data_IF_084201303902
#
_entry.id   IF_084201303902
#
_cell.length_a   1.000
_cell.length_b   1.000
_cell.length_c   1.000
_cell.angle_alpha   90.00
_cell.angle_beta   90.00
_cell.angle_gamma   90.00
#
_symmetry.space_group_name_H-M   'P 1'
#
loop_
_entity.id
_entity.type
_entity.pdbx_description
1 polymer ?
#
# COMPACT_ATOMS: atom_id res chain seq x y z
N UNK A 1 -52.22 -8.13 -23.39
CA UNK A 1 -50.69 -8.27 -23.44
C UNK A 1 -49.87 -9.14 -22.34
N UNK A 2 -49.43 -9.73 -22.33
CA UNK A 2 -48.44 -10.30 -21.65
C UNK A 2 -46.92 -10.38 -22.13
N UNK A 3 -46.51 -9.81 -20.68
CA UNK A 3 -45.12 -9.28 -20.99
C UNK A 3 -44.17 -10.73 -20.60
N UNK A 4 -43.03 -11.34 -21.06
CA UNK A 4 -42.54 -12.44 -20.47
C UNK A 4 -41.33 -11.87 -20.01
N UNK A 5 -40.61 -11.00 -20.14
CA UNK A 5 -39.77 -9.94 -18.89
C UNK A 5 -39.96 -9.78 -17.58
N UNK A 6 -41.35 -9.21 -17.40
CA UNK A 6 -42.19 -9.03 -15.86
C UNK A 6 -43.11 -10.43 -15.66
N UNK A 7 -42.23 -10.89 -13.96
CA UNK A 7 -42.98 -12.21 -13.62
C UNK A 7 -44.83 -11.92 -13.57
N UNK A 8 -44.85 -10.23 -12.77
CA UNK A 8 -46.29 -10.17 -13.09
C UNK A 8 -47.36 -10.31 -14.43
N UNK A 9 -46.51 -9.96 -15.01
CA UNK A 9 -47.85 -9.73 -16.42
C UNK A 9 -47.28 -10.86 -17.17
N UNK A 10 -46.79 -11.71 -16.83
CA UNK A 10 -46.96 -13.13 -17.24
C UNK A 10 -47.91 -14.08 -17.44
N UNK A 11 -49.00 -13.67 -16.72
CA UNK A 11 -50.39 -14.24 -16.51
C UNK A 11 -51.94 -13.44 -16.16
N UNK A 12 -52.46 -13.65 -16.85
CA UNK A 12 -53.92 -13.11 -16.61
C UNK A 12 -54.80 -13.82 -17.02
N UNK A 13 -55.60 -13.85 -15.62
CA UNK A 13 -57.08 -14.36 -15.56
C UNK A 13 -58.19 -13.50 -16.61
N UNK A 14 -58.43 -14.76 -17.34
CA UNK A 14 -59.63 -14.05 -18.52
C UNK A 14 -61.17 -14.15 -17.70
N UNK A 15 -62.21 -13.22 -17.75
CA UNK A 15 -63.03 -13.59 -17.48
C UNK A 15 -64.52 -13.25 -17.99
N UNK A 16 -65.49 -13.83 -18.10
CA UNK A 16 -66.41 -14.31 -19.06
C UNK A 16 -68.25 -14.35 -18.31
N UNK A 17 -68.28 -13.89 -19.28
CA UNK A 17 -70.68 -13.82 -18.66
C UNK A 17 -70.96 -15.06 -19.32
N UNK A 18 -72.07 -15.84 -18.72
CA UNK A 18 -73.00 -16.61 -19.63
C UNK A 18 -74.29 -16.01 -19.64
N UNK A 19 -74.74 -16.12 -20.77
CA UNK A 19 -76.10 -15.66 -21.04
C UNK A 19 -77.26 -17.05 -21.68
N UNK A 20 -78.09 -16.82 -21.35
CA UNK A 20 -78.96 -15.72 -19.90
C UNK A 20 -78.13 -16.20 -18.61
N UNK A 21 -78.86 -15.47 -17.64
CA UNK A 21 -78.21 -15.68 -16.43
C UNK A 21 -78.73 -16.67 -15.26
N UNK A 22 -79.57 -17.72 -16.27
CA UNK A 22 -80.97 -18.60 -15.63
C UNK A 22 -80.47 -19.66 -16.05
N UNK A 23 -78.71 -19.89 -17.25
CA UNK A 23 -78.70 -20.82 -17.94
C UNK A 23 -78.05 -22.25 -16.58
N UNK A 24 -78.58 -23.71 -16.55
CA UNK A 24 -78.29 -24.34 -15.88
C UNK A 24 -76.86 -25.13 -15.84
N UNK A 25 -76.64 -24.94 -17.71
CA UNK A 25 -75.75 -25.20 -18.03
C UNK A 25 -74.50 -24.55 -18.05
N UNK A 26 -73.52 -24.09 -17.45
CA UNK A 26 -72.47 -23.83 -17.09
C UNK A 26 -71.19 -23.89 -17.59
N UNK A 27 -70.64 -25.32 -17.64
CA UNK A 27 -69.84 -25.87 -17.79
C UNK A 27 -68.94 -25.17 -19.62
N UNK A 28 -67.74 -24.77 -19.25
CA UNK A 28 -66.84 -24.14 -20.67
C UNK A 28 -65.68 -24.98 -20.78
N UNK A 29 -65.26 -24.93 -22.11
CA UNK A 29 -63.52 -25.36 -22.36
C UNK A 29 -63.22 -24.45 -22.61
N UNK A 30 -61.83 -24.00 -22.51
CA UNK A 30 -60.96 -23.06 -22.72
C UNK A 30 -59.76 -24.04 -23.63
N UNK A 31 -59.36 -23.12 -25.23
CA UNK A 31 -58.64 -23.31 -25.74
C UNK A 31 -57.55 -22.73 -26.13
N UNK A 32 -56.42 -23.18 -26.47
CA UNK A 32 -55.37 -22.07 -27.27
C UNK A 32 -54.91 -22.35 -28.33
N UNK A 33 -54.75 -21.42 -29.02
CA UNK A 33 -54.34 -22.09 -30.81
C UNK A 33 -53.46 -21.88 -30.93
N UNK A 34 -52.33 -21.88 -30.12
CA UNK A 34 -50.86 -22.03 -29.64
C UNK A 34 -50.77 -22.23 -28.24
N UNK A 35 -50.40 -23.28 -28.05
CA UNK A 35 -50.01 -23.30 -26.52
C UNK A 35 -48.75 -23.12 -26.64
N UNK A 36 -47.70 -23.28 -27.33
CA UNK A 36 -46.18 -23.07 -27.25
C UNK A 36 -46.03 -21.36 -26.92
N UNK A 37 -47.03 -20.36 -27.54
CA UNK A 37 -47.22 -19.11 -27.39
C UNK A 37 -48.03 -18.68 -26.08
N UNK A 38 -49.17 -19.50 -25.89
CA UNK A 38 -50.06 -19.16 -24.50
C UNK A 38 -50.82 -20.04 -24.54
N UNK A 39 -50.37 -20.93 -22.74
CA UNK A 39 -51.38 -21.99 -22.18
C UNK A 39 -52.48 -21.37 -21.45
N UNK A 40 -53.83 -22.11 -21.85
CA UNK A 40 -55.14 -21.38 -20.78
C UNK A 40 -55.07 -23.01 -20.33
N UNK A 41 -55.41 -21.96 -18.38
CA UNK A 41 -56.08 -23.06 -17.38
C UNK A 41 -56.80 -22.54 -16.79
N UNK A 42 -58.48 -23.25 -16.63
CA UNK A 42 -59.10 -22.38 -16.15
C UNK A 42 -59.87 -20.90 -16.12
N UNK A 43 -58.98 -20.63 -17.39
CA UNK A 43 -59.36 -19.15 -17.43
C UNK A 43 -58.05 -18.21 -17.03
N UNK A 44 -57.11 -18.69 -16.91
CA UNK A 44 -55.95 -18.47 -16.42
C UNK A 44 -54.45 -18.48 -17.38
N UNK A 45 -54.28 -17.67 -18.39
CA UNK A 45 -53.73 -17.92 -19.47
C UNK A 45 -52.24 -17.39 -19.18
N UNK A 46 -51.36 -17.98 -18.99
CA UNK A 46 -49.50 -18.18 -19.14
C UNK A 46 -49.43 -17.46 -20.27
N UNK A 47 -48.38 -16.96 -20.88
CA UNK A 47 -47.40 -16.48 -21.74
C UNK A 47 -46.19 -17.63 -21.49
N UNK A 48 -45.82 -18.24 -22.66
CA UNK A 48 -44.59 -19.26 -22.95
C UNK A 48 -43.23 -18.49 -23.54
N UNK A 49 -44.10 -17.93 -24.76
CA UNK A 49 -42.51 -17.59 -25.94
C UNK A 49 -43.48 -16.02 -26.79
N UNK A 50 -42.69 -15.22 -27.79
CA UNK A 50 -42.74 -14.16 -27.96
C UNK A 50 -44.15 -14.97 -29.27
N UNK A 51 -45.08 -14.12 -29.24
CA UNK A 51 -46.13 -14.06 -30.58
C UNK A 51 -47.63 -14.17 -30.25
N UNK A 52 -48.83 -14.95 -30.73
CA UNK A 52 -49.99 -14.45 -31.04
C UNK A 52 -50.46 -15.25 -30.45
N UNK A 53 -51.51 -15.80 -29.94
CA UNK A 53 -52.44 -17.13 -29.58
C UNK A 53 -53.60 -16.64 -29.57
N UNK A 54 -54.84 -17.26 -29.84
CA UNK A 54 -56.24 -16.72 -30.07
C UNK A 54 -56.33 -17.57 -28.53
N UNK A 55 -57.37 -17.32 -27.86
CA UNK A 55 -57.49 -17.79 -26.16
C UNK A 55 -58.55 -18.18 -26.40
N UNK A 56 -59.60 -19.27 -26.93
CA UNK A 56 -61.65 -19.35 -27.08
C UNK A 56 -62.27 -20.27 -25.71
N UNK A 57 -62.85 -19.76 -25.41
CA UNK A 57 -63.88 -20.22 -24.38
C UNK A 57 -65.38 -20.72 -25.50
N UNK A 58 -65.37 -22.01 -25.26
CA UNK A 58 -66.81 -22.41 -25.76
C UNK A 58 -67.70 -23.09 -24.50
N UNK A 59 -68.87 -22.95 -25.01
CA UNK A 59 -69.84 -23.95 -23.72
C UNK A 59 -69.31 -25.68 -24.27
N UNK A 60 -69.20 -26.07 -22.98
CA UNK A 60 -68.96 -27.72 -23.25
C UNK A 60 -70.45 -28.10 -24.29
N UNK A 61 -71.63 -28.01 -23.76
CA UNK A 61 -72.93 -28.70 -24.35
C UNK A 61 -72.48 -27.83 -25.95
N UNK A 62 -72.87 -26.92 -25.91
CA UNK A 62 -72.96 -26.33 -27.37
C UNK A 62 -71.75 -25.69 -27.84
N UNK A 63 -70.67 -26.19 -28.51
CA UNK A 63 -69.41 -25.80 -28.88
C UNK A 63 -69.62 -24.49 -30.07
N UNK A 64 -70.61 -24.27 -30.38
CA UNK A 64 -70.48 -23.30 -31.43
C UNK A 64 -70.91 -21.98 -30.56
N UNK A 65 -71.68 -21.64 -29.61
CA UNK A 65 -71.54 -20.66 -28.53
C UNK A 65 -70.26 -20.71 -28.02
N UNK A 66 -69.41 -19.77 -28.45
CA UNK A 66 -68.09 -19.81 -28.48
C UNK A 66 -67.54 -17.89 -28.46
N UNK A 67 -66.38 -17.44 -28.28
CA UNK A 67 -65.70 -16.40 -27.96
C UNK A 67 -64.56 -16.32 -27.96
N UNK A 68 -63.22 -15.82 -28.65
CA UNK A 68 -62.36 -15.36 -28.74
C UNK A 68 -61.36 -13.86 -28.38
N UNK A 69 -60.36 -14.35 -27.52
CA UNK A 69 -59.72 -13.22 -26.89
C UNK A 69 -58.26 -13.69 -27.68
N UNK A 70 -57.44 -12.81 -28.28
CA UNK A 70 -56.52 -12.37 -29.31
C UNK A 70 -55.39 -12.07 -27.71
N UNK A 71 -54.14 -12.90 -27.46
CA UNK A 71 -53.60 -12.44 -26.61
C UNK A 71 -52.10 -12.75 -27.21
N UNK A 72 -51.51 -11.63 -26.74
CA UNK A 72 -50.23 -11.36 -27.40
C UNK A 72 -48.92 -11.38 -26.56
N UNK A 73 -47.83 -12.07 -26.68
CA UNK A 73 -46.85 -12.16 -25.83
C UNK A 73 -45.62 -11.15 -25.99
N UNK A 74 -45.55 -10.49 -25.23
CA UNK A 74 -44.45 -10.00 -25.44
C UNK A 74 -43.06 -10.01 -25.24
N UNK A 75 -41.99 -9.51 -25.48
CA UNK A 75 -40.41 -9.49 -24.40
C UNK A 75 -39.43 -8.37 -24.94
N UNK A 76 -38.15 -8.31 -24.64
CA UNK A 76 -37.61 -7.55 -24.74
C UNK A 76 -37.02 -7.92 -25.76
N UNK A 77 -36.06 -7.28 -26.58
CA UNK A 77 -34.74 -7.78 -27.66
C UNK A 77 -34.14 -8.48 -26.71
N UNK A 78 -33.36 -9.32 -27.44
CA UNK A 78 -32.23 -10.00 -26.80
C UNK A 78 -30.82 -8.65 -26.26
N UNK A 79 -30.35 -9.17 -25.69
CA UNK A 79 -29.06 -8.41 -25.25
C UNK A 79 -27.91 -8.70 -25.96
N UNK A 80 -27.02 -7.10 -26.36
CA UNK A 80 -25.87 -7.66 -27.00
C UNK A 80 -24.96 -8.17 -25.99
N UNK A 81 -24.02 -8.67 -26.87
CA UNK A 81 -22.95 -9.07 -25.75
C UNK A 81 -21.73 -8.08 -26.23
N UNK A 82 -20.95 -7.07 -25.70
CA UNK A 82 -20.44 -5.71 -26.02
C UNK A 82 -18.97 -6.09 -25.64
N UNK A 83 -18.08 -6.00 -26.71
CA UNK A 83 -16.35 -6.43 -26.53
C UNK A 83 -16.01 -4.70 -26.58
N UNK A 84 -14.88 -3.70 -25.67
CA UNK A 84 -13.96 -2.81 -26.27
C UNK A 84 -12.74 -3.22 -26.13
N UNK A 85 -11.75 -2.50 -27.22
CA UNK A 85 -10.87 -2.74 -27.22
C UNK A 85 -9.69 -1.39 -27.60
N UNK A 86 -8.86 -1.41 -26.66
CA UNK A 86 -7.44 -0.31 -26.63
C UNK A 86 -7.03 -0.72 -28.00
N UNK A 87 -7.02 0.36 -28.78
CA UNK A 87 -5.82 0.74 -29.83
C UNK A 87 -5.22 2.57 -29.63
N UNK A 88 -4.26 2.64 -28.90
CA UNK A 88 -3.79 3.90 -28.58
C UNK A 88 -4.91 4.74 -27.50
N UNK A 89 -5.22 6.00 -28.51
CA UNK A 89 -6.15 6.86 -27.78
C UNK A 89 -7.42 6.38 -28.24
N UNK A 90 -7.62 5.17 -28.71
CA UNK A 90 -8.94 5.21 -29.56
C UNK A 90 -9.39 3.45 -28.91
N UNK A 91 -10.71 3.67 -29.01
CA UNK A 91 -11.63 2.03 -28.23
C UNK A 91 -12.36 1.95 -29.46
N UNK A 92 -11.95 0.78 -29.76
CA UNK A 92 -13.02 -0.30 -30.79
C UNK A 92 -14.11 -1.02 -30.15
N UNK A 93 -15.14 -0.76 -30.25
CA UNK A 93 -16.38 -1.39 -29.64
C UNK A 93 -16.84 -2.23 -31.03
N UNK A 94 -17.37 -3.15 -29.93
CA UNK A 94 -17.95 -4.77 -31.18
C UNK A 94 -18.92 -5.01 -30.56
N UNK A 95 -20.20 -5.32 -31.03
CA UNK A 95 -21.43 -6.18 -30.44
C UNK A 95 -21.82 -7.19 -31.32
N UNK A 96 -22.91 -8.35 -30.62
CA UNK A 96 -22.97 -9.33 -31.06
C UNK A 96 -24.46 -8.30 -31.83
N UNK A 97 -25.00 -9.33 -33.16
CA UNK A 97 -26.48 -8.76 -33.44
C UNK A 97 -27.54 -9.39 -32.67
N UNK A 98 -28.41 -8.76 -32.83
CA UNK A 98 -29.49 -9.05 -31.90
C UNK A 98 -30.90 -9.02 -33.17
N UNK A 99 -31.57 -10.11 -33.13
CA UNK A 99 -32.83 -10.19 -33.72
C UNK A 99 -33.69 -9.66 -33.77
N UNK A 100 -34.53 -9.35 -34.94
CA UNK A 100 -35.58 -8.02 -34.73
C UNK A 100 -35.14 -6.40 -34.28
N UNK A 101 -33.87 -6.35 -34.38
CA UNK A 101 -33.12 -5.11 -33.85
C UNK A 101 -32.84 -4.08 -35.74
N UNK A 102 -33.45 -3.32 -36.01
CA UNK A 102 -33.23 -2.78 -36.68
C UNK A 102 -31.61 -1.65 -36.64
N UNK A 103 -31.31 -0.97 -35.57
CA UNK A 103 -30.51 -0.50 -35.27
C UNK A 103 -29.69 -0.81 -33.96
N UNK A 104 -28.59 0.41 -33.88
CA UNK A 104 -27.87 0.00 -32.29
C UNK A 104 -27.63 1.35 -31.90
N UNK A 105 -28.02 1.87 -30.75
CA UNK A 105 -27.09 3.27 -29.84
C UNK A 105 -26.30 2.63 -29.05
N UNK A 106 -24.94 3.49 -29.09
CA UNK A 106 -23.57 3.12 -28.36
C UNK A 106 -23.48 4.34 -27.61
N UNK A 107 -23.91 4.07 -26.17
CA UNK A 107 -23.72 5.10 -24.93
C UNK A 107 -21.71 4.59 -24.69
N UNK A 108 -21.16 5.48 -24.70
CA UNK A 108 -19.71 5.21 -23.73
C UNK A 108 -20.52 6.55 -22.10
N UNK A 109 -19.75 5.66 -21.44
CA UNK A 109 -19.73 6.16 -19.81
C UNK A 109 -18.07 6.19 -19.39
N UNK A 110 -17.72 7.43 -18.80
CA UNK A 110 -16.71 7.49 -18.34
C UNK A 110 -16.82 7.30 -16.79
N UNK A 111 -16.24 6.21 -16.02
CA UNK A 111 -16.17 6.38 -14.88
C UNK A 111 -15.73 7.02 -13.93
N UNK A 112 -14.40 7.75 -14.30
CA UNK A 112 -14.09 8.41 -13.79
C UNK A 112 -14.63 10.16 -13.06
N UNK A 113 -15.24 10.42 -14.67
CA UNK A 113 -15.88 12.15 -14.50
C UNK A 113 -17.70 11.74 -13.95
N UNK A 114 -17.96 10.30 -14.26
CA UNK A 114 -19.25 9.78 -14.53
C UNK A 114 -20.15 10.60 -15.59
N UNK A 115 -19.26 10.88 -16.55
CA UNK A 115 -19.89 11.43 -17.79
C UNK A 115 -20.25 10.32 -18.59
N UNK A 116 -21.66 10.46 -19.35
CA UNK A 116 -21.99 9.53 -20.59
C UNK A 116 -22.38 10.50 -21.99
N UNK A 117 -22.42 9.78 -22.69
CA UNK A 117 -22.39 10.46 -24.35
C UNK A 117 -22.72 9.26 -25.21
N UNK A 118 -23.59 9.57 -25.80
CA UNK A 118 -23.78 8.41 -27.31
C UNK A 118 -23.04 8.72 -27.93
N UNK A 119 -21.98 7.48 -28.71
CA UNK A 119 -20.92 7.98 -29.67
C UNK A 119 -21.26 6.95 -30.83
N UNK A 120 -22.28 6.32 -31.24
CA UNK A 120 -22.81 5.73 -32.30
C UNK A 120 -24.40 5.64 -32.28
N UNK A 121 -24.73 5.29 -33.74
CA UNK A 121 -26.46 5.17 -33.77
C UNK A 121 -26.67 4.50 -35.15
N UNK A 122 -27.08 3.62 -35.12
CA UNK A 122 -26.90 2.95 -36.94
C UNK A 122 -26.73 1.78 -36.90
N UNK A 123 -27.01 0.73 -37.93
CA UNK A 123 -26.94 -0.50 -38.22
C UNK A 123 -25.58 -1.03 -38.25
N UNK A 124 -24.41 -0.88 -38.02
CA UNK A 124 -23.22 -1.76 -38.37
C UNK A 124 -23.25 -2.40 -36.42
N UNK A 125 -22.22 -3.43 -36.42
CA UNK A 125 -22.06 -4.28 -35.13
C UNK A 125 -20.92 -3.95 -34.64
N UNK A 126 -20.22 -2.51 -35.09
CA UNK A 126 -18.59 -2.07 -34.33
C UNK A 126 -19.35 -0.58 -35.09
N UNK A 127 -18.20 0.14 -33.78
CA UNK A 127 -17.83 1.48 -33.95
C UNK A 127 -16.44 1.69 -33.46
N UNK A 128 -16.02 3.13 -33.50
CA UNK A 128 -14.43 3.25 -33.40
C UNK A 128 -14.88 4.78 -32.17
N UNK A 129 -14.76 4.49 -30.84
CA UNK A 129 -14.63 5.87 -30.35
C UNK A 129 -13.30 6.60 -30.10
N UNK A 130 -13.17 7.76 -31.05
CA UNK A 130 -11.53 8.39 -31.42
C UNK A 130 -11.16 9.44 -29.81
N UNK A 131 -9.81 9.84 -30.20
CA UNK A 131 -9.46 10.66 -29.40
C UNK A 131 -9.53 10.87 -27.69
N UNK A 132 -9.71 9.82 -27.39
CA UNK A 132 -10.64 10.04 -25.84
C UNK A 132 -9.36 10.31 -25.59
N UNK A 133 -9.37 10.99 -24.17
CA UNK A 133 -8.95 11.60 -23.06
C UNK A 133 -8.29 10.45 -22.18
N UNK A 134 -7.30 10.45 -21.07
CA UNK A 134 -7.54 9.45 -20.12
C UNK A 134 -8.46 9.30 -19.17
N UNK A 135 -8.54 8.00 -19.09
CA UNK A 135 -10.26 7.94 -18.71
C UNK A 135 -10.54 6.29 -18.23
N UNK A 136 -11.05 5.98 -17.69
CA UNK A 136 -11.94 4.26 -17.48
C UNK A 136 -13.33 4.53 -17.83
N UNK A 137 -13.17 3.89 -19.10
CA UNK A 137 -14.30 3.80 -20.20
C UNK A 137 -15.44 2.02 -19.65
N UNK A 138 -16.94 2.21 -20.34
CA UNK A 138 -17.34 1.31 -20.24
C UNK A 138 -18.26 1.44 -21.26
N UNK A 139 -19.18 0.35 -21.82
CA UNK A 139 -19.88 0.63 -23.31
C UNK A 139 -20.85 -0.20 -23.06
N UNK A 140 -22.81 0.71 -23.14
CA UNK A 140 -23.89 0.06 -23.03
C UNK A 140 -23.97 0.00 -24.87
N UNK A 141 -24.75 -1.15 -25.38
CA UNK A 141 -25.28 -0.94 -26.35
C UNK A 141 -26.56 -1.64 -26.12
N UNK A 142 -27.83 0.02 -27.03
CA UNK A 142 -28.92 -0.23 -26.58
C UNK A 142 -29.24 -1.04 -28.15
N UNK A 143 -30.12 -2.06 -28.22
CA UNK A 143 -30.94 -2.34 -29.85
C UNK A 143 -31.95 -1.87 -29.53
N UNK A 144 -32.34 -1.88 -30.63
CA UNK A 144 -33.92 -0.85 -30.94
C UNK A 144 -34.29 -1.81 -31.76
N UNK A 145 -35.80 -1.94 -31.54
CA UNK A 145 -36.61 -2.89 -32.18
C UNK A 145 -37.16 -2.18 -34.12
N UNK A 146 -36.60 -2.98 -35.15
CA UNK A 146 -37.49 -2.78 -36.38
C UNK A 146 -39.08 -2.59 -36.68
N UNK A 147 -38.88 -1.02 -36.04
CA UNK A 147 -40.79 -0.44 -36.84
C UNK A 147 -41.53 -1.45 -37.63
N UNK A 148 -40.49 -1.69 -38.92
CA UNK A 148 -41.13 -2.18 -39.92
C UNK A 148 -41.32 -3.71 -40.06
N UNK A 149 -40.90 -4.14 -39.07
CA UNK A 149 -41.12 -5.81 -38.41
C UNK A 149 -42.58 -6.50 -38.56
N UNK A 150 -43.09 -7.79 -39.15
CA UNK A 150 -44.65 -7.62 -38.79
C UNK A 150 -44.84 -7.89 -37.15
N UNK A 151 -43.74 -8.46 -36.55
CA UNK A 151 -43.91 -8.71 -34.81
C UNK A 151 -43.32 -7.25 -34.51
N UNK A 152 -43.07 -6.46 -34.48
CA UNK A 152 -42.58 -5.30 -34.04
C UNK A 152 -43.29 -4.89 -32.78
N UNK A 153 -44.57 -5.03 -32.52
CA UNK A 153 -45.68 -4.99 -31.48
C UNK A 153 -45.19 -5.68 -30.40
N UNK A 154 -44.34 -7.09 -30.56
CA UNK A 154 -44.29 -8.08 -29.83
C UNK A 154 -42.94 -7.63 -29.04
N UNK A 155 -41.65 -6.49 -29.57
CA UNK A 155 -40.56 -6.58 -28.93
C UNK A 155 -40.98 -4.98 -28.01
N UNK A 156 -39.51 -5.13 -27.44
CA UNK A 156 -39.17 -3.48 -26.90
C UNK A 156 -37.93 -3.26 -27.33
N UNK A 157 -36.98 -2.16 -27.24
CA UNK A 157 -35.66 -2.22 -26.90
C UNK A 157 -34.74 -3.18 -26.14
N UNK A 158 -33.65 -3.32 -25.83
CA UNK A 158 -33.21 -3.83 -24.63
C UNK A 158 -31.77 -3.48 -24.70
N UNK A 159 -31.36 -3.16 -23.55
CA UNK A 159 -29.92 -2.41 -23.37
C UNK A 159 -28.61 -4.26 -22.75
N UNK A 160 -27.47 -3.91 -23.46
CA UNK A 160 -26.69 -4.87 -22.94
C UNK A 160 -26.15 -4.42 -21.58
N UNK A 161 -25.64 -5.82 -20.88
CA UNK A 161 -24.47 -5.11 -19.97
C UNK A 161 -23.59 -4.37 -20.05
N UNK A 162 -22.81 -3.77 -19.24
CA UNK A 162 -21.82 -2.88 -19.45
C UNK A 162 -20.79 -3.78 -20.13
N UNK A 163 -19.54 -3.11 -20.67
CA UNK A 163 -18.47 -4.02 -21.70
C UNK A 163 -17.37 -4.09 -20.24
N UNK A 164 -16.55 -4.90 -20.42
CA UNK A 164 -15.57 -4.85 -19.50
C UNK A 164 -14.61 -3.69 -19.78
N UNK A 165 -14.31 -2.93 -18.40
CA UNK A 165 -13.77 -1.86 -18.47
C UNK A 165 -12.26 -1.47 -19.28
N UNK A 166 -12.36 -0.17 -19.86
CA UNK A 166 -10.90 0.27 -21.01
C UNK A 166 -10.20 1.48 -20.13
N UNK A 167 -8.94 0.99 -19.56
CA UNK A 167 -8.38 2.23 -19.53
C UNK A 167 -7.25 2.84 -20.36
N UNK A 168 -7.68 4.17 -20.80
CA UNK A 168 -6.41 5.32 -21.56
C UNK A 168 -6.06 5.56 -20.44
N UNK A 169 -4.65 5.51 -20.26
CA UNK A 169 -3.84 6.03 -18.96
C UNK A 169 -3.18 7.35 -19.42
N UNK A 170 -3.31 7.99 -18.36
CA UNK A 170 -2.60 9.55 -18.07
C UNK A 170 -0.98 9.37 -18.05
N UNK A 171 -0.26 9.59 -18.79
CA UNK A 171 1.68 9.13 -18.88
C UNK A 171 1.95 10.29 -17.28
N UNK A 172 2.70 9.41 -17.41
CA UNK A 172 3.69 10.40 -16.58
C UNK A 172 4.36 11.43 -16.81
N UNK A 173 4.16 12.91 -16.87
CA UNK A 173 5.37 14.44 -17.05
C UNK A 173 6.34 14.67 -16.19
N UNK A 174 6.18 14.41 -14.92
CA UNK A 174 7.42 14.47 -13.83
C UNK A 174 7.09 13.24 -12.63
N UNK A 175 7.68 13.83 -12.02
CA UNK A 175 8.21 13.90 -10.39
C UNK A 175 8.63 15.08 -9.27
N UNK A 176 8.20 15.18 -8.02
CA UNK A 176 8.17 16.61 -7.21
C UNK A 176 8.84 15.93 -6.00
N UNK A 177 9.52 16.44 -4.92
CA UNK A 177 9.47 16.76 -4.00
C UNK A 177 8.56 17.36 -3.26
N UNK A 178 7.83 17.03 -1.93
CA UNK A 178 7.39 18.12 -1.10
C UNK A 178 7.93 19.35 -0.71
N UNK A 179 7.61 20.24 -0.62
CA UNK A 179 9.15 21.54 -0.17
C UNK A 179 9.93 20.97 1.06
N UNK A 180 8.87 20.53 2.23
CA UNK A 180 8.98 20.31 3.37
C UNK A 180 10.12 19.02 3.34
N UNK A 181 10.38 17.98 2.70
CA UNK A 181 11.39 16.82 2.11
C UNK A 181 11.94 16.89 1.40
N UNK A 182 12.51 18.42 0.41
CA UNK A 182 13.55 18.69 -0.24
C UNK A 182 14.86 18.57 0.60
N UNK A 183 14.84 19.10 1.75
CA UNK A 183 15.84 19.02 3.02
C UNK A 183 15.32 18.08 4.18
N UNK A 184 15.96 17.23 4.24
CA UNK A 184 15.39 15.90 5.85
C UNK A 184 16.83 16.45 6.39
N UNK A 185 16.64 16.64 8.11
CA UNK A 185 17.98 16.40 8.92
C UNK A 185 17.54 15.21 9.74
N UNK A 186 18.42 14.81 10.54
CA UNK A 186 18.38 13.85 11.06
C UNK A 186 19.78 13.37 11.77
N UNK A 187 19.53 12.49 13.04
CA UNK A 187 20.30 12.22 13.62
C UNK A 187 20.99 10.83 13.15
N UNK A 188 21.83 10.37 13.44
CA UNK A 188 22.50 8.73 13.21
C UNK A 188 21.23 8.59 14.14
N UNK A 189 20.76 7.16 13.07
CA UNK A 189 19.87 6.27 13.50
C UNK A 189 18.33 6.60 14.18
N UNK A 190 18.08 7.53 13.38
CA UNK A 190 16.90 8.36 13.37
C UNK A 190 16.41 8.02 11.70
N UNK A 191 14.86 8.16 11.70
CA UNK A 191 14.27 7.87 9.50
C UNK A 191 13.44 8.98 10.16
N UNK A 192 13.34 9.17 8.43
CA UNK A 192 11.77 10.02 7.93
C UNK A 192 11.26 9.39 6.81
N UNK A 193 10.26 9.13 6.57
CA UNK A 193 9.83 9.33 5.26
C UNK A 193 9.66 10.32 4.17
N UNK A 194 9.64 10.22 3.35
CA UNK A 194 10.01 11.22 1.96
C UNK A 194 8.75 11.60 1.23
N UNK A 195 8.15 12.23 1.13
CA UNK A 195 7.36 12.61 0.48
C UNK A 195 7.06 13.35 -0.63
N UNK A 196 6.23 12.67 -1.57
CA UNK A 196 6.68 13.16 -3.36
C UNK A 196 5.08 13.01 -3.90
N UNK A 197 5.19 14.11 -4.86
CA UNK A 197 4.15 14.12 -6.01
C UNK A 197 4.54 13.64 -7.32
N UNK A 198 3.66 12.39 -8.01
CA UNK A 198 3.53 12.42 -9.50
C UNK A 198 2.90 13.35 -10.18
N UNK A 199 3.59 14.11 -11.39
CA UNK A 199 2.65 14.81 -12.70
C UNK A 199 2.43 13.63 -13.62
N UNK A 200 1.12 14.78 -14.11
CA UNK A 200 0.29 15.14 -13.53
C UNK A 200 -0.14 14.43 -12.62
N UNK A 201 -1.07 14.69 -11.22
CA UNK A 201 -1.76 14.36 -10.46
C UNK A 201 -3.01 13.02 -10.45
N UNK A 202 -3.57 13.10 -11.45
CA UNK A 202 -4.10 11.80 -12.22
C UNK A 202 -3.35 10.92 -12.59
N UNK A 203 -2.06 10.92 -12.91
CA UNK A 203 -1.38 9.78 -13.64
C UNK A 203 -1.14 8.51 -13.31
N UNK A 204 -1.78 7.67 -14.22
CA UNK A 204 -2.23 6.57 -14.10
C UNK A 204 -1.38 5.17 -13.69
N UNK A 205 -0.11 5.85 -13.84
CA UNK A 205 1.36 4.72 -13.35
C UNK A 205 1.88 5.76 -12.07
N UNK A 206 2.03 5.44 -10.94
CA UNK A 206 2.42 6.14 -10.06
C UNK A 206 3.75 5.11 -9.27
N UNK A 207 4.18 4.91 -9.88
CA UNK A 207 5.20 3.63 -9.02
C UNK A 207 6.47 4.59 -9.22
N UNK A 208 7.68 4.36 -7.98
CA UNK A 208 8.88 4.86 -7.97
C UNK A 208 9.97 3.90 -7.66
N UNK A 209 10.87 4.34 -7.95
CA UNK A 209 11.94 3.58 -7.01
C UNK A 209 12.56 4.50 -6.47
N UNK A 210 13.61 4.18 -5.19
CA UNK A 210 14.22 5.01 -4.44
C UNK A 210 15.51 4.90 -4.29
N UNK A 211 16.71 5.85 -4.54
CA UNK A 211 18.29 5.34 -3.90
C UNK A 211 18.91 6.39 -3.51
N UNK A 212 19.50 6.00 -2.44
CA UNK A 212 20.62 6.74 -1.62
C UNK A 212 21.77 6.92 -3.17
N UNK A 213 22.35 8.01 -3.03
CA UNK A 213 23.88 8.31 -3.30
C UNK A 213 25.06 8.23 -2.81
N UNK A 214 24.79 7.85 -0.92
CA UNK A 214 25.77 7.31 -0.27
C UNK A 214 24.86 6.46 0.63
N UNK A 215 25.41 5.56 0.51
CA UNK A 215 24.51 4.49 1.16
C UNK A 215 25.16 4.25 2.88
N UNK A 216 26.48 4.57 3.10
CA UNK A 216 27.24 4.59 3.86
C UNK A 216 26.87 6.16 5.10
N UNK A 217 25.90 6.98 4.20
CA UNK A 217 25.35 8.43 5.12
C UNK A 217 24.35 8.27 5.40
N UNK A 218 23.17 7.50 4.82
CA UNK A 218 21.92 7.57 4.94
C UNK A 218 21.64 6.12 3.53
N UNK A 219 20.76 5.44 4.38
CA UNK A 219 20.04 4.80 3.40
C UNK A 219 18.57 4.74 3.43
N UNK A 220 17.86 4.40 1.70
CA UNK A 220 16.11 4.30 2.03
C UNK A 220 15.90 3.13 1.38
N UNK A 221 14.50 2.61 1.88
CA UNK A 221 13.77 1.23 1.69
C UNK A 221 13.24 1.95 0.18
N UNK A 222 12.48 0.72 0.08
CA UNK A 222 11.36 0.84 -1.13
C UNK A 222 10.17 2.04 -1.11
N UNK A 223 10.01 1.94 0.24
CA UNK A 223 8.68 2.92 0.50
C UNK A 223 9.04 4.86 1.04
N UNK A 224 10.63 4.69 0.35
CA UNK A 224 10.97 6.30 1.47
C UNK A 224 11.30 6.49 1.89
N UNK A 225 11.63 5.62 3.05
CA UNK A 225 11.86 5.82 4.10
C UNK A 225 13.23 6.25 4.29
N UNK A 226 13.89 7.06 4.78
CA UNK A 226 15.20 7.27 4.57
C UNK A 226 15.69 7.01 6.14
N UNK A 227 17.04 6.78 6.71
CA UNK A 227 17.65 6.32 7.78
C UNK A 227 18.80 6.86 7.65
N UNK A 228 19.29 7.58 8.58
CA UNK A 228 20.59 7.86 8.69
C UNK A 228 21.49 6.73 9.34
N UNK A 229 22.66 6.43 8.41
CA UNK A 229 23.52 5.33 9.25
C UNK A 229 24.89 6.20 9.92
N UNK A 230 25.50 7.18 9.26
CA UNK A 230 26.81 7.93 9.77
C UNK A 230 26.66 9.58 9.54
N UNK A 231 26.96 10.30 10.51
CA UNK A 231 27.15 11.57 10.00
C UNK A 231 27.75 12.17 8.69
N UNK A 232 26.85 12.99 7.80
CA UNK A 232 27.39 13.35 6.90
C UNK A 232 26.33 14.15 5.81
N UNK A 233 26.44 14.29 4.48
CA UNK A 233 25.46 14.67 3.47
C UNK A 233 25.52 13.91 2.55
N UNK A 234 23.77 13.42 2.21
CA UNK A 234 23.77 12.44 0.84
C UNK A 234 22.69 13.00 0.21
N UNK A 235 22.49 12.55 -0.60
CA UNK A 235 21.06 12.93 -1.98
C UNK A 235 20.09 11.27 -1.75
N UNK A 236 19.00 11.54 -1.57
CA UNK A 236 18.07 10.03 -1.68
C UNK A 236 17.30 11.11 -3.17
N UNK A 237 17.13 9.89 -4.16
CA UNK A 237 16.68 10.59 -6.19
C UNK A 237 15.38 9.43 -6.08
N UNK A 238 14.35 9.87 -5.97
CA UNK A 238 13.21 9.46 -6.62
C UNK A 238 13.29 9.40 -7.94
N UNK A 239 13.06 8.23 -8.23
CA UNK A 239 13.29 7.67 -9.89
C UNK A 239 11.44 7.16 -10.07
N UNK A 240 10.50 8.01 -11.26
CA UNK A 240 9.04 7.68 -11.65
C UNK A 240 9.51 6.05 -12.79
N UNK A 241 8.95 5.43 -12.82
CA UNK A 241 9.03 3.94 -13.37
C UNK A 241 8.55 4.17 -14.98
N UNK A 242 7.34 5.01 -15.17
CA UNK A 242 7.44 5.16 -16.43
C UNK A 242 7.74 6.62 -16.83
N UNK A 243 8.65 6.67 -17.62
CA UNK A 243 9.00 7.85 -18.34
C UNK A 243 10.42 7.95 -17.54
N UNK A 244 10.99 7.83 -16.23
CA UNK A 244 12.36 7.80 -15.69
C UNK A 244 12.73 9.15 -15.13
N UNK A 245 11.25 9.78 -14.86
CA UNK A 245 11.57 11.10 -14.36
C UNK A 245 12.22 11.15 -13.06
N UNK A 246 13.18 12.21 -12.33
CA UNK A 246 14.29 11.84 -11.59
C UNK A 246 13.26 13.38 -10.03
N UNK A 247 13.47 13.51 -9.13
CA UNK A 247 13.53 14.43 -8.13
C UNK A 247 14.76 14.08 -6.95
N UNK A 248 15.09 15.11 -6.65
CA UNK A 248 15.59 14.85 -5.11
C UNK A 248 15.95 15.20 -3.78
N UNK A 249 15.79 14.54 -3.03
CA UNK A 249 15.84 15.26 -1.47
C UNK A 249 17.35 14.87 -0.92
N UNK A 250 17.79 15.91 -0.32
CA UNK A 250 19.01 16.70 0.30
C UNK A 250 18.49 16.20 2.27
N UNK A 251 19.72 14.95 2.43
CA UNK A 251 19.57 14.42 3.65
C UNK A 251 20.99 14.86 4.41
N UNK A 252 21.18 15.58 6.05
CA UNK A 252 21.64 15.30 6.25
C UNK A 252 21.74 15.04 7.50
N UNK A 253 22.52 13.89 8.15
CA UNK A 253 22.83 13.19 9.00
C UNK A 253 23.77 13.70 10.16
N UNK A 254 23.50 14.20 11.45
CA UNK A 254 24.34 14.73 12.74
C UNK A 254 24.43 13.86 13.20
N UNK A 255 25.44 13.89 13.45
CA UNK A 255 26.56 12.87 14.89
C UNK A 255 25.89 13.27 15.86
N UNK A 256 25.89 12.62 16.98
CA UNK A 256 25.45 12.58 18.21
C UNK A 256 26.48 12.96 19.01
N UNK A 257 26.48 14.21 19.90
CA UNK A 257 27.48 14.31 20.72
C UNK A 257 27.50 13.86 21.96
N UNK A 258 28.93 13.19 22.79
CA UNK A 258 29.00 13.26 23.78
C UNK A 258 28.62 14.49 24.72
N UNK A 259 27.54 14.23 25.81
CA UNK A 259 27.03 15.39 26.56
C UNK A 259 28.12 14.89 28.54
N UNK A 260 27.96 14.22 28.39
CA UNK A 260 28.72 13.72 29.76
C UNK A 260 29.55 12.60 29.91
N UNK A 261 30.72 12.74 30.51
CA UNK A 261 31.48 11.55 30.61
C UNK A 261 32.66 12.07 32.04
N UNK A 262 32.70 10.81 32.47
CA UNK A 262 32.57 10.72 33.89
C UNK A 262 33.60 9.36 34.48
N UNK A 263 34.59 8.98 35.03
CA UNK A 263 35.11 7.84 35.59
C UNK A 263 34.34 7.03 36.30
N UNK A 264 34.40 5.70 36.14
CA UNK A 264 34.34 4.73 36.55
C UNK A 264 34.80 4.23 37.76
N UNK A 265 34.75 4.58 38.97
CA UNK A 265 35.33 4.00 40.48
C UNK A 265 36.35 5.30 40.51
N UNK A 266 36.83 4.98 41.75
CA UNK A 266 37.54 5.77 42.52
C UNK A 266 38.79 7.15 41.76
N UNK A 267 38.67 7.97 42.03
CA UNK A 267 39.89 8.92 41.56
C UNK A 267 41.54 8.46 41.55
N UNK A 268 41.16 8.53 42.73
CA UNK A 268 42.87 7.54 43.54
C UNK A 268 42.65 6.43 43.81
N UNK A 269 44.02 6.07 43.01
CA UNK A 269 44.24 4.06 42.55
C UNK A 269 45.69 3.95 43.14
N UNK A 270 46.10 3.22 44.08
CA UNK A 270 47.49 2.89 44.37
C UNK A 270 47.36 1.50 43.86
N UNK A 271 48.06 0.93 42.92
CA UNK A 271 48.96 -0.44 42.41
C UNK A 271 50.53 -0.63 42.96
N UNK A 272 50.92 -1.81 43.21
CA UNK A 272 52.08 -1.92 42.83
C UNK A 272 53.46 -1.92 41.65
N UNK A 273 54.53 -1.65 42.08
CA UNK A 273 55.43 -2.11 40.34
C UNK A 273 55.00 -3.09 40.10
N UNK A 274 55.40 -2.71 38.70
CA UNK A 274 54.95 -3.96 37.48
C UNK A 274 53.58 -4.32 37.12
N UNK A 275 52.38 -4.12 38.03
CA UNK A 275 51.26 -4.47 37.71
C UNK A 275 50.35 -3.81 36.59
N UNK A 276 49.09 -4.59 36.05
CA UNK A 276 48.50 -3.70 35.49
C UNK A 276 46.75 -3.67 35.90
N UNK A 277 46.16 -2.04 35.71
CA UNK A 277 45.13 -1.51 35.85
C UNK A 277 44.12 -1.30 34.79
N UNK A 278 42.88 -1.84 34.73
CA UNK A 278 42.29 -1.29 33.68
C UNK A 278 41.15 0.30 34.22
N UNK A 279 41.68 1.20 33.63
CA UNK A 279 40.92 2.26 33.68
C UNK A 279 38.99 2.38 32.89
N UNK A 280 37.97 2.82 33.26
CA UNK A 280 37.41 2.77 33.00
C UNK A 280 36.16 4.51 33.25
N UNK A 281 35.56 4.36 31.70
CA UNK A 281 35.13 5.62 32.01
C UNK A 281 33.19 5.56 31.61
N UNK A 282 32.55 6.35 31.76
CA UNK A 282 31.50 6.37 31.17
C UNK A 282 31.08 7.57 30.07
N UNK A 283 30.21 7.41 29.24
CA UNK A 283 29.68 7.82 28.44
C UNK A 283 28.01 8.15 28.38
N UNK A 284 27.92 9.49 28.23
CA UNK A 284 26.22 9.99 28.30
C UNK A 284 25.88 10.84 27.04
N UNK A 285 25.18 10.45 26.16
CA UNK A 285 24.60 9.01 25.97
C UNK A 285 24.89 8.40 25.53
N UNK A 286 25.07 7.01 26.18
CA UNK A 286 25.07 5.52 25.38
C UNK A 286 25.23 5.70 23.86
N UNK A 287 24.31 6.13 23.23
CA UNK A 287 24.57 6.07 21.65
C UNK A 287 25.58 7.14 21.38
N UNK A 288 25.98 7.66 21.84
CA UNK A 288 27.15 8.75 21.49
C UNK A 288 27.72 8.29 19.97
N UNK A 289 27.77 9.21 18.69
CA UNK A 289 28.59 8.80 17.52
C UNK A 289 30.11 8.26 17.35
N UNK A 290 30.36 9.43 18.52
CA UNK A 290 32.24 9.60 18.37
C UNK A 290 32.17 8.92 20.02
N UNK A 291 32.73 7.83 20.42
CA UNK A 291 33.12 7.53 21.19
C UNK A 291 34.43 7.49 21.51
N UNK A 292 35.35 7.50 20.67
CA UNK A 292 37.23 7.43 20.77
C UNK A 292 37.70 8.21 22.10
N UNK A 293 38.77 7.67 22.62
CA UNK A 293 39.05 8.27 24.15
C UNK A 293 40.51 8.74 24.11
N UNK A 294 41.42 9.61 23.80
CA UNK A 294 42.44 9.62 24.12
C UNK A 294 43.22 9.51 25.38
N UNK A 295 43.96 8.73 25.69
CA UNK A 295 44.82 8.57 27.29
C UNK A 295 46.21 9.02 26.91
N UNK A 296 46.50 9.96 28.24
CA UNK A 296 48.01 9.82 28.40
C UNK A 296 48.34 10.13 29.77
N UNK A 297 49.73 10.32 29.79
CA UNK A 297 50.01 10.07 31.36
C UNK A 297 51.37 11.52 31.54
N UNK A 298 50.96 11.64 32.77
CA UNK A 298 51.90 13.15 32.73
C UNK A 298 52.86 12.53 33.12
N UNK A 299 53.49 11.25 33.59
CA UNK A 299 54.44 10.29 33.29
C UNK A 299 54.76 8.75 33.59
N UNK A 300 55.11 8.62 32.04
CA UNK A 300 55.10 7.14 31.62
C UNK A 300 56.37 6.65 32.25
N UNK A 301 57.19 7.13 33.06
CA UNK A 301 58.64 6.07 33.93
C UNK A 301 57.73 5.73 34.81
N UNK A 302 56.45 6.50 35.23
CA UNK A 302 56.01 5.92 36.66
C UNK A 302 55.36 4.88 36.39
N UNK A 303 54.14 5.57 35.70
CA UNK A 303 52.65 5.16 34.99
C UNK A 303 52.37 5.05 33.83
N UNK A 304 52.59 4.21 32.45
CA UNK A 304 51.97 4.38 31.50
C UNK A 304 50.74 3.95 31.06
N UNK A 305 50.04 4.31 30.10
CA UNK A 305 48.49 4.11 29.84
C UNK A 305 48.43 3.40 28.34
N UNK A 306 48.08 2.87 27.98
CA UNK A 306 47.54 2.63 26.23
C UNK A 306 46.10 3.47 26.24
N UNK A 307 46.02 3.10 24.90
CA UNK A 307 44.91 3.29 23.81
C UNK A 307 43.51 2.88 24.56
N UNK A 308 43.50 2.20 25.13
CA UNK A 308 42.46 1.66 25.79
C UNK A 308 42.32 1.54 27.15
N UNK A 309 42.86 2.58 27.79
CA UNK A 309 43.07 2.68 29.41
C UNK A 309 43.27 1.64 30.17
N UNK A 310 44.67 0.75 29.59
CA UNK A 310 44.97 -0.26 30.76
C UNK A 310 46.34 0.46 31.05
N UNK A 311 46.23 0.46 32.02
CA UNK A 311 47.55 1.66 33.20
C UNK A 311 48.69 0.72 33.55
N UNK A 312 49.94 0.74 33.00
CA UNK A 312 50.99 -0.30 33.36
C UNK A 312 52.06 0.63 34.42
N UNK A 313 51.92 -0.03 35.69
CA UNK A 313 53.18 0.89 36.77
C UNK A 313 54.23 0.18 36.27
N UNK A 314 55.49 0.91 36.60
CA UNK A 314 57.15 0.58 35.65
C UNK A 314 58.06 1.20 37.16
N UNK A 315 57.43 2.13 37.93
CA UNK A 315 58.49 2.39 39.12
C UNK A 315 57.36 3.41 40.01
N UNK A 316 58.19 3.46 41.33
CA UNK A 316 56.72 4.10 42.66
C UNK A 316 57.47 5.65 42.55
N UNK A 317 56.66 6.33 42.39
CA UNK A 317 55.86 7.24 42.16
C UNK A 317 54.46 7.63 42.33
N UNK A 318 54.08 9.01 42.07
CA UNK A 318 53.11 9.45 41.23
C UNK A 318 52.69 9.76 40.14
N UNK A 319 51.72 9.67 38.98
CA UNK A 319 51.53 9.86 37.62
C UNK A 319 49.94 10.21 37.59
N UNK A 320 49.46 11.41 36.94
CA UNK A 320 48.36 11.91 36.03
C UNK A 320 47.98 11.00 35.02
N UNK A 321 46.69 10.31 34.89
CA UNK A 321 46.12 9.44 33.64
C UNK A 321 44.72 10.33 33.27
N UNK A 322 44.86 10.98 31.96
CA UNK A 322 43.95 11.75 31.98
C UNK A 322 43.36 10.98 30.27
N UNK A 323 42.09 10.94 30.62
CA UNK A 323 41.25 10.31 29.61
C UNK A 323 40.41 11.45 28.80
N UNK A 324 40.18 11.47 27.37
CA UNK A 324 39.65 12.80 26.94
C UNK A 324 39.56 12.35 25.19
N UNK A 325 37.67 13.16 25.31
CA UNK A 325 37.10 12.68 24.00
C UNK A 325 37.65 13.80 22.79
N UNK A 326 36.87 13.73 21.58
CA UNK A 326 37.36 14.63 20.69
C UNK A 326 36.69 16.08 20.58
N UNK A 327 35.81 16.03 21.51
CA UNK A 327 34.36 16.94 21.78
C UNK A 327 35.33 17.80 23.14
N UNK A 328 36.58 17.26 23.63
CA UNK A 328 37.36 17.71 24.49
C UNK A 328 36.91 18.16 26.39
N UNK A 329 35.57 16.96 26.37
CA UNK A 329 35.17 16.52 28.09
C UNK A 329 36.74 15.64 28.27
N UNK A 330 36.69 15.59 29.50
CA UNK A 330 38.41 15.07 30.30
C UNK A 330 37.61 14.81 31.64
N UNK A 331 38.67 13.36 32.27
CA UNK A 331 38.22 13.11 33.32
C UNK A 331 39.78 12.97 33.69
N UNK A 332 39.95 12.65 35.14
CA UNK A 332 41.43 12.13 35.50
C UNK A 332 41.41 11.03 36.84
N UNK A 333 42.45 10.62 36.70
CA UNK A 333 42.52 9.52 37.75
C UNK A 333 44.60 10.17 37.88
N UNK A 334 44.33 9.45 39.72
CA UNK A 334 45.69 9.80 40.90
C UNK A 334 46.00 8.74 40.62
N UNK A 335 47.14 8.26 40.08
CA UNK A 335 47.93 6.99 40.07
C UNK A 335 49.13 6.81 41.11
N UNK A 336 48.90 6.01 42.16
CA UNK A 336 50.26 6.10 42.92
C UNK A 336 50.54 4.68 42.67
N UNK A 337 52.00 4.97 42.63
CA UNK A 337 52.85 3.20 42.46
C UNK A 337 53.27 3.04 43.86
N UNK A 338 52.99 2.24 44.60
CA UNK A 338 53.75 1.69 45.58
C UNK A 338 55.36 0.75 45.45
N UNK A 339 56.50 0.79 46.13
CA UNK A 339 57.33 0.07 45.50
C UNK A 339 57.28 -1.22 46.71
N UNK A 340 57.19 -2.63 46.55
CA UNK A 340 57.53 -3.30 47.75
C UNK A 340 58.47 -3.39 48.12
N UNK A 341 58.58 -3.63 49.74
CA UNK A 341 59.95 -3.57 50.73
C UNK A 341 60.44 -4.76 49.80
N UNK A 342 61.80 -4.22 49.77
CA UNK A 342 63.34 -4.70 49.09
C UNK A 342 63.83 -5.55 49.82
N UNK A 343 64.59 -4.82 50.95
CA UNK A 343 64.86 -5.20 52.21
C UNK A 343 64.46 -4.82 53.75
N UNK A 344 65.20 -5.62 54.33
CA UNK A 344 64.87 -5.80 56.10
C UNK A 344 66.45 -5.83 56.79
N UNK A 345 66.67 -4.71 57.00
CA UNK A 345 68.30 -4.51 58.09
C UNK A 345 67.78 -4.29 59.16
N UNK A 346 68.09 -5.42 60.02
CA UNK A 346 68.96 -4.83 61.91
C UNK A 346 69.87 -4.23 62.02
N UNK A 347 70.07 -3.07 62.48
CA UNK A 347 71.31 -2.57 63.09
C UNK A 347 72.27 -3.42 63.84
N UNK A 348 71.49 -4.87 64.20
CA UNK A 348 72.83 -5.77 64.95
C UNK A 348 72.30 -7.38 64.02
N UNK A 349 73.33 -7.91 63.65
CA UNK A 349 72.99 -9.10 63.18
C UNK A 349 73.09 -10.18 64.57
N UNK A 350 74.00 -9.67 65.36
CA UNK A 350 74.04 -10.76 66.55
C UNK A 350 74.05 -9.70 67.96
N UNK A 351 73.30 -10.64 69.15
CA UNK A 351 73.64 -9.32 70.01
C UNK A 351 73.54 -10.19 71.51
N UNK A 352 74.45 -10.16 72.63
CA UNK A 352 74.40 -10.64 73.64
C UNK A 352 73.44 -9.74 74.81
N UNK A 353 72.82 -10.10 75.26
CA UNK A 353 72.11 -9.38 76.61
C UNK A 353 72.85 -10.25 77.98
N UNK A 354 73.37 -9.52 78.75
CA UNK A 354 73.09 -10.14 80.25
C UNK A 354 72.01 -9.85 80.96
N UNK A 355 71.91 -11.08 82.03
CA UNK A 355 70.21 -10.52 82.59
C UNK A 355 69.67 -9.50 82.86
N UNK A 356 68.87 -9.20 82.65
CA UNK A 356 67.98 -7.90 83.21
C UNK A 356 68.06 -6.27 81.98
N UNK A 357 69.18 -6.64 81.23
CA UNK A 357 69.73 -5.35 80.59
C UNK A 357 68.70 -5.75 78.95
N UNK A 358 68.37 -4.40 78.37
CA UNK A 358 67.68 -4.09 76.99
C UNK A 358 68.36 -3.77 76.18
N UNK A 359 68.13 -4.06 74.86
CA UNK A 359 68.86 -3.67 73.79
C UNK A 359 67.70 -3.11 72.50
N UNK A 360 67.66 -1.82 72.42
CA UNK A 360 66.51 -1.28 71.50
C UNK A 360 66.98 -2.11 69.25
N UNK A 361 66.37 -3.16 69.32
CA UNK A 361 66.45 -3.12 67.82
C UNK A 361 65.86 -2.29 67.04
N UNK A 362 66.83 -1.78 65.90
CA UNK A 362 65.77 -0.98 65.13
C UNK A 362 66.02 -1.61 63.65
N UNK A 363 65.08 -1.91 62.85
CA UNK A 363 64.45 -2.15 61.39
C UNK A 363 65.05 -0.95 60.72
N UNK A 364 65.49 -0.92 59.58
CA UNK A 364 65.59 -0.23 58.37
C UNK A 364 65.04 -1.06 57.29
N UNK A 365 63.83 -0.38 56.61
CA UNK A 365 63.27 -0.56 55.47
C UNK A 365 63.90 -0.23 54.33
#
# INVERSE_FOLDING_TARGET
KLNLDDESEKQIKLEYILGPSNTSQKDVVWTSSNEAVAEVKDGVVTGKSVGTANITIASKDNPNVKNTCVVKVSSELGKSKVTAVRNGKDIRVNWSKVNHAESYVVTRYNKLTANDEVIYEGTATACEDKDLPSGKYVYIVKAIVDKNDASADLYSDSESEESEPVIIPEPVTGVEIINDYKNVSMFVGGSQQIKYGILPANATNTNVTFKSLDEKVATVDKDGVVTGVSKGNTKVIVTTEEGGFTAECTVNVDGIEIKGFERVGGRDITIGENQTRQLQVSITPENATDKKIQWTSTNEAVAAVDENGLVTSKSAGTAIITAKTNNGLQTEFFITVDSPVKSISLNYKNATLNPGKTLKLIATI
#
